data_IF_041965744817
#
_entry.id   IF_041965744817
#
_cell.length_a   1.000
_cell.length_b   1.000
_cell.length_c   1.000
_cell.angle_alpha   90.00
_cell.angle_beta   90.00
_cell.angle_gamma   90.00
#
_symmetry.space_group_name_H-M   'P 1'
#
loop_
_entity.id
_entity.type
_entity.pdbx_description
1 polymer ?
#
# COMPACT_ATOMS: atom_id res chain seq x y z
N UNK A 1 -2.80 -4.23 -22.99
CA UNK A 1 -2.25 -2.75 -21.56
C UNK A 1 -2.66 -3.68 -20.57
N UNK A 2 -1.36 -3.13 -19.31
CA UNK A 2 -1.34 -4.22 -18.24
C UNK A 2 -3.13 -3.15 -17.41
N UNK A 3 -3.92 -4.46 -17.25
CA UNK A 3 -5.06 -3.98 -16.23
C UNK A 3 -3.96 -4.38 -14.56
N UNK A 4 -4.28 -3.18 -13.72
CA UNK A 4 -3.30 -3.75 -11.99
C UNK A 4 -5.05 -3.34 -11.08
N UNK A 5 -4.87 -4.40 -10.41
CA UNK A 5 -6.38 -3.70 -9.81
C UNK A 5 -5.38 -4.29 -8.13
N UNK A 6 -6.32 -3.57 -7.03
CA UNK A 6 -6.28 -4.01 -6.00
C UNK A 6 -7.04 -4.86 -5.49
N UNK A 7 -7.19 -5.97 -4.18
CA UNK A 7 -7.84 -6.90 -3.52
C UNK A 7 -8.04 -6.94 -2.22
N UNK A 8 -9.37 -6.48 -1.71
CA UNK A 8 -9.38 -5.77 -0.25
C UNK A 8 -9.28 -5.01 -0.19
N UNK A 9 -10.15 -3.43 -1.18
CA UNK A 9 -10.34 -2.55 -1.35
C UNK A 9 -11.34 -1.63 -0.15
N UNK A 10 -11.68 -2.65 0.60
CA UNK A 10 -12.67 -1.53 1.21
C UNK A 10 -11.87 -1.99 2.59
N UNK A 11 -11.04 -2.96 3.30
CA UNK A 11 -10.41 -2.83 4.07
C UNK A 11 -9.15 -2.01 3.85
N UNK A 12 -8.34 -2.09 3.18
CA UNK A 12 -7.55 -1.16 2.61
C UNK A 12 -7.46 0.06 3.00
N UNK A 13 -9.03 0.65 2.22
CA UNK A 13 -9.67 1.98 2.84
C UNK A 13 -9.91 2.21 4.10
N UNK A 14 -10.48 1.53 4.64
CA UNK A 14 -10.72 1.42 6.07
C UNK A 14 -9.56 2.10 6.77
N UNK A 15 -8.65 0.67 7.17
CA UNK A 15 -7.44 1.27 7.83
C UNK A 15 -6.70 2.25 7.06
N UNK A 16 -6.30 2.27 5.75
CA UNK A 16 -5.71 4.02 5.26
C UNK A 16 -6.93 5.28 5.88
N UNK A 17 -7.96 5.42 6.23
CA UNK A 17 -8.74 6.20 6.74
C UNK A 17 -8.61 6.34 8.10
N UNK A 18 -8.03 5.55 9.08
CA UNK A 18 -8.04 5.24 10.50
C UNK A 18 -6.43 6.08 10.88
N UNK A 19 -5.63 5.78 9.94
CA UNK A 19 -3.93 6.35 9.82
C UNK A 19 -3.50 7.65 8.98
N UNK A 20 -4.25 7.96 8.20
CA UNK A 20 -4.43 9.14 7.32
C UNK A 20 -5.17 10.74 7.93
N UNK A 21 -3.92 11.71 8.21
CA UNK A 21 -4.37 13.06 8.61
C UNK A 21 -5.30 13.54 7.19
N UNK A 22 -6.14 13.22 6.36
CA UNK A 22 -6.84 13.61 5.04
C UNK A 22 -7.75 12.84 4.82
N UNK A 23 -9.06 12.74 5.77
CA UNK A 23 -10.23 12.27 5.95
C UNK A 23 -11.21 12.70 4.68
N UNK A 24 -10.78 13.67 3.83
CA UNK A 24 -12.00 13.90 2.77
C UNK A 24 -10.79 13.69 1.57
N UNK A 25 -9.83 12.79 1.46
CA UNK A 25 -9.41 12.54 0.17
C UNK A 25 -10.40 11.33 -1.03
N UNK A 26 -10.88 11.46 -1.94
CA UNK A 26 -11.65 10.87 -2.48
C UNK A 26 -10.78 9.21 -2.57
N UNK A 27 -11.40 7.62 -2.67
CA UNK A 27 -11.47 7.10 -2.42
C UNK A 27 -10.79 6.26 -3.96
N UNK A 28 -10.62 7.11 -4.86
CA UNK A 28 -10.26 6.96 -6.67
C UNK A 28 -8.84 7.55 -6.24
N UNK A 29 -8.75 8.47 -5.69
CA UNK A 29 -7.51 8.73 -5.71
C UNK A 29 -6.47 8.18 -4.64
N UNK A 30 -6.93 7.80 -3.19
CA UNK A 30 -6.27 6.85 -2.94
C UNK A 30 -5.61 5.79 -3.26
N UNK A 31 -6.64 5.13 -4.60
CA UNK A 31 -6.04 3.70 -4.91
C UNK A 31 -5.15 3.84 -6.37
N UNK A 32 -5.62 4.74 -7.08
CA UNK A 32 -4.92 5.54 -7.90
C UNK A 32 -2.85 5.94 -7.17
N UNK A 33 -3.14 6.66 -6.46
CA UNK A 33 -2.02 6.99 -5.94
C UNK A 33 -0.82 5.85 -5.20
N UNK A 34 -1.65 4.56 -4.92
CA UNK A 34 -1.22 3.17 -4.15
C UNK A 34 -0.89 2.71 -5.39
N UNK A 35 -1.43 2.17 -6.78
CA UNK A 35 -1.40 1.30 -7.44
C UNK A 35 -0.03 1.95 -8.21
N UNK A 36 -0.03 3.52 -8.39
CA UNK A 36 1.00 3.64 -8.77
C UNK A 36 2.11 3.81 -8.58
N UNK A 37 2.27 3.54 -7.49
CA UNK A 37 3.75 3.62 -6.30
C UNK A 37 4.08 2.59 -6.51
N UNK A 38 3.52 1.33 -6.24
CA UNK A 38 3.30 -0.14 -6.35
C UNK A 38 3.86 -0.54 -7.80
N UNK A 39 3.59 -0.26 -8.85
CA UNK A 39 3.82 -0.50 -10.49
C UNK A 39 4.97 0.45 -10.21
N UNK A 40 5.43 1.66 -9.82
CA UNK A 40 6.37 2.56 -10.35
C UNK A 40 7.85 1.94 -9.81
N UNK A 41 7.80 1.07 -8.17
CA UNK A 41 8.59 0.67 -7.67
C UNK A 41 8.72 -0.57 -7.76
N UNK A 42 8.18 -1.17 -7.77
CA UNK A 42 8.09 -2.85 -7.86
C UNK A 42 7.82 -3.64 -6.74
N UNK A 43 7.75 -2.47 -5.26
CA UNK A 43 7.52 -2.89 -3.91
C UNK A 43 6.27 -3.94 -3.94
N UNK A 44 6.44 -4.30 -2.40
CA UNK A 44 5.22 -4.84 -1.90
C UNK A 44 4.58 -4.31 -1.02
N UNK A 45 4.86 -2.94 -0.56
CA UNK A 45 4.24 -1.86 0.47
C UNK A 45 3.91 -0.51 -0.24
N UNK A 46 3.14 0.10 0.49
CA UNK A 46 3.05 1.35 0.29
C UNK A 46 3.05 2.64 1.43
N UNK A 47 3.49 3.11 2.04
CA UNK A 47 4.46 3.60 2.84
C UNK A 47 3.48 5.18 2.89
N UNK A 48 2.56 5.54 3.84
CA UNK A 48 2.08 6.86 4.04
C UNK A 48 2.92 7.27 5.09
N UNK A 49 3.72 8.35 4.21
CA UNK A 49 4.59 9.27 5.21
C UNK A 49 3.67 10.24 6.43
N UNK A 50 4.99 10.36 7.68
CA UNK A 50 4.57 10.84 8.83
C UNK A 50 3.77 12.04 8.38
N UNK A 51 3.89 13.23 7.90
CA UNK A 51 3.20 14.42 7.82
C UNK A 51 1.79 14.12 6.92
N UNK A 52 1.58 12.68 6.23
CA UNK A 52 0.35 12.79 6.26
C UNK A 52 -0.50 11.63 6.91
N UNK A 53 -0.08 11.62 7.93
CA UNK A 53 -0.46 10.48 9.22
C UNK A 53 -1.15 11.34 10.25
N UNK A 54 -2.41 11.18 10.82
CA UNK A 54 -2.59 11.69 11.73
C UNK A 54 -1.70 11.38 13.69
N UNK A 55 -1.34 10.28 13.29
CA UNK A 55 -0.01 10.00 14.45
C UNK A 55 1.30 10.58 14.32
N UNK A 56 1.59 11.06 12.91
CA UNK A 56 2.90 11.78 12.93
C UNK A 56 3.89 10.98 12.91
N UNK A 57 3.73 9.91 12.79
CA UNK A 57 4.79 8.29 12.04
C UNK A 57 4.43 8.13 11.04
N UNK A 58 5.45 7.61 9.88
CA UNK A 58 4.81 6.89 9.09
C UNK A 58 3.81 5.43 9.12
N UNK A 59 3.17 5.46 8.20
CA UNK A 59 2.44 3.90 7.95
C UNK A 59 2.02 3.14 7.25
N UNK A 60 3.11 2.11 6.94
CA UNK A 60 3.60 1.19 6.04
C UNK A 60 2.02 -0.02 5.94
N UNK A 61 1.38 -0.04 4.86
CA UNK A 61 1.01 -0.72 3.94
C UNK A 61 1.42 -1.96 3.48
N UNK A 62 1.19 -2.96 3.59
CA UNK A 62 2.16 -4.47 3.10
C UNK A 62 0.59 -4.89 1.73
N UNK A 63 1.25 -5.54 0.45
CA UNK A 63 0.43 -6.05 -0.28
C UNK A 63 1.61 -7.20 -0.65
N UNK A 64 0.42 -7.95 -1.36
CA UNK A 64 1.31 -9.43 -1.83
C UNK A 64 0.74 -8.95 -3.65
N UNK A 65 2.05 -9.41 -3.77
CA UNK A 65 2.00 -9.29 -5.64
C UNK A 65 1.82 -10.44 -6.60
N UNK A 66 1.00 -10.52 -7.60
CA UNK A 66 0.57 -11.84 -8.26
C UNK A 66 0.58 -11.16 -9.72
N UNK A 67 1.48 -11.84 -9.88
CA UNK A 67 1.57 -12.08 -11.68
C UNK A 67 0.20 -13.07 -12.89
N UNK A 68 -0.76 -11.75 -13.02
CA UNK A 68 -1.55 -13.58 -13.80
C UNK A 68 -1.62 -13.24 -14.50
N UNK A 69 -1.95 -14.08 -15.71
CA UNK A 69 -2.02 -14.03 -17.15
C UNK A 69 -3.36 -14.53 -17.70
N UNK A 70 -4.22 -13.43 -18.58
CA UNK A 70 -4.97 -13.87 -18.87
C UNK A 70 -4.77 -14.91 -20.09
N UNK A 71 -5.19 -16.20 -19.98
CA UNK A 71 -5.34 -16.94 -21.21
C UNK A 71 -5.64 -16.60 -22.20
N UNK A 72 -6.63 -15.90 -22.32
CA UNK A 72 -7.69 -15.36 -23.94
C UNK A 72 -6.97 -14.09 -25.03
N UNK A 73 -6.20 -13.57 -24.07
CA UNK A 73 -5.34 -12.56 -24.85
C UNK A 73 -4.00 -12.68 -24.64
N UNK A 74 -3.77 -12.92 -23.74
CA UNK A 74 -2.27 -13.27 -23.03
C UNK A 74 -1.86 -11.44 -22.86
N UNK A 75 -2.72 -10.86 -22.15
CA UNK A 75 -2.54 -9.31 -21.27
C UNK A 75 -1.97 -10.08 -19.70
N UNK A 76 -0.64 -9.58 -19.47
CA UNK A 76 -0.97 -9.71 -17.99
C UNK A 76 -1.06 -8.25 -16.86
N UNK A 77 -1.60 -9.15 -16.18
CA UNK A 77 -2.67 -8.18 -14.89
C UNK A 77 -1.45 -8.65 -13.55
N UNK A 78 -1.55 -7.64 -13.11
CA UNK A 78 -0.87 -7.62 -11.42
C UNK A 78 -1.71 -6.80 -10.62
N UNK A 79 -2.06 -8.29 -9.55
CA UNK A 79 -2.89 -8.23 -8.53
C UNK A 79 -1.91 -8.01 -7.14
N UNK A 80 -2.82 -6.73 -6.84
CA UNK A 80 -1.96 -6.80 -5.64
C UNK A 80 -3.14 -6.69 -4.20
N UNK A 81 -2.69 -7.74 -3.45
CA UNK A 81 -4.02 -8.17 -2.48
C UNK A 81 -3.10 -7.42 -0.95
N UNK A 82 -4.33 -6.84 -0.30
CA UNK A 82 -3.80 -5.97 0.84
C UNK A 82 -3.24 -6.76 1.89
N UNK A 83 -2.03 -7.42 2.58
CA UNK A 83 -1.83 -8.26 3.51
C UNK A 83 -2.51 -7.92 4.84
N UNK A 84 -3.26 -6.64 4.72
CA UNK A 84 -3.87 -6.74 6.31
C UNK A 84 -3.28 -5.87 7.28
N UNK A 85 -3.34 -5.62 7.79
CA UNK A 85 -3.04 -3.99 8.95
C UNK A 85 -1.50 -3.08 8.86
N UNK A 86 -1.63 -1.95 8.71
CA UNK A 86 -0.29 -0.96 8.72
C UNK A 86 0.16 -1.33 9.78
N UNK A 87 1.46 -1.34 9.62
CA UNK A 87 2.55 -1.16 10.52
C UNK A 87 3.15 0.22 10.57
N UNK A 88 3.49 0.73 12.08
CA UNK A 88 3.83 1.94 12.22
C UNK A 88 5.48 1.49 12.27
N UNK A 89 6.45 2.53 11.45
CA UNK A 89 7.54 2.31 11.42
C UNK A 89 8.36 3.05 12.57
N UNK A 90 8.16 2.93 13.26
CA UNK A 90 8.93 3.38 14.37
C UNK A 90 10.45 3.79 13.95
N UNK A 91 10.98 4.59 14.15
CA UNK A 91 12.56 4.70 13.61
C UNK A 91 13.49 4.70 14.96
N UNK A 92 12.82 4.38 16.01
CA UNK A 92 13.45 3.81 17.18
C UNK A 92 13.66 2.42 17.40
N UNK A 93 14.81 1.83 16.41
CA UNK A 93 15.53 0.61 17.14
C UNK A 93 16.93 0.65 17.00
N UNK A 94 17.33 1.54 16.63
CA UNK A 94 19.12 1.58 16.87
C UNK A 94 19.47 1.07 18.30
N UNK A 95 19.22 0.19 18.48
CA UNK A 95 19.58 -0.46 19.57
C UNK A 95 20.03 -2.22 19.23
N UNK A 96 21.30 -2.45 18.51
CA UNK A 96 21.87 -3.48 18.25
C UNK A 96 22.73 -3.34 19.92
N UNK A 97 22.56 -4.21 20.31
CA UNK A 97 23.13 -4.32 21.47
C UNK A 97 24.88 -5.32 21.11
N UNK A 98 26.05 -4.45 21.07
CA UNK A 98 27.18 -5.01 20.92
C UNK A 98 27.93 -5.97 21.58
N UNK A 99 28.17 -7.13 21.33
CA UNK A 99 28.23 -8.04 22.16
C UNK A 99 29.73 -8.54 21.96
#
# INVERSE_FOLDING_TARGET
MLENVIKQQETFLTDYRNVSNQPNESDEKILERVLLHLNQTGENTFTLPAAETASGVPATFPFERQLLTREYDGTLETEYTYAGKPFEVDEQTDEQPEW
#
